data_IF_703112149296
#
_entry.id   IF_703112149296
#
_cell.length_a   1.000
_cell.length_b   1.000
_cell.length_c   1.000
_cell.angle_alpha   90.00
_cell.angle_beta   90.00
_cell.angle_gamma   90.00
#
_symmetry.space_group_name_H-M   'P 1'
#
loop_
_entity.id
_entity.type
_entity.pdbx_description
1 polymer ?
#
# COMPACT_ATOMS: atom_id res chain seq x y z
N UNK A 1 8.20 1.32 -7.26
CA UNK A 1 6.44 1.26 -7.85
C UNK A 1 6.01 0.21 -8.37
N UNK A 2 7.05 0.25 -9.92
CA UNK A 2 6.54 -0.07 -10.93
C UNK A 2 7.18 -1.86 -11.17
N UNK A 3 7.87 -2.47 -10.19
CA UNK A 3 8.25 -3.75 -10.17
C UNK A 3 7.84 -4.45 -10.25
N UNK A 4 6.27 -4.05 -8.96
CA UNK A 4 5.69 -5.20 -8.49
C UNK A 4 4.65 -5.12 -9.53
N UNK A 5 3.78 -4.64 -9.89
CA UNK A 5 3.46 -4.43 -11.27
C UNK A 5 3.75 -5.36 -12.58
N UNK A 6 5.07 -5.17 -12.82
CA UNK A 6 5.77 -6.75 -13.91
C UNK A 6 5.60 -7.52 -13.26
N UNK A 7 5.98 -7.74 -11.76
CA UNK A 7 5.85 -9.45 -11.03
C UNK A 7 4.69 -9.72 -11.70
N UNK A 8 3.33 -9.20 -11.23
CA UNK A 8 1.96 -9.72 -11.85
C UNK A 8 1.80 -10.41 -12.90
N UNK A 9 2.27 -9.22 -13.83
CA UNK A 9 2.03 -9.56 -15.29
C UNK A 9 3.07 -10.77 -15.55
N UNK A 10 4.11 -10.94 -14.91
CA UNK A 10 4.77 -12.31 -15.12
C UNK A 10 4.10 -13.38 -14.52
N UNK A 11 3.35 -13.01 -13.60
CA UNK A 11 2.68 -14.34 -12.45
C UNK A 11 1.28 -14.62 -13.90
N UNK A 12 1.13 -13.86 -14.56
CA UNK A 12 -0.25 -14.49 -15.62
C UNK A 12 -1.16 -13.42 -14.27
N UNK A 13 -1.27 -12.73 -13.71
CA UNK A 13 -2.21 -12.09 -12.87
C UNK A 13 -2.84 -10.95 -13.63
N UNK A 14 -3.92 -10.48 -13.90
CA UNK A 14 -4.68 -9.29 -14.68
C UNK A 14 -4.48 -8.29 -13.54
N UNK A 15 -2.87 -7.03 -13.90
CA UNK A 15 -3.11 -5.94 -13.37
C UNK A 15 -4.05 -5.19 -13.00
N UNK A 16 -4.92 -5.12 -14.41
CA UNK A 16 -6.41 -4.08 -14.09
C UNK A 16 -6.02 -3.25 -14.57
N UNK A 17 -4.28 -3.06 -15.10
CA UNK A 17 -3.92 -1.15 -15.30
C UNK A 17 -3.85 -1.67 -16.89
N UNK A 18 -3.90 -0.27 -17.79
CA UNK A 18 -3.88 -0.46 -19.18
C UNK A 18 -1.99 0.17 -19.34
N UNK A 19 -1.33 -0.43 -20.06
CA UNK A 19 -0.06 -0.15 -19.90
C UNK A 19 0.52 1.98 -20.38
N UNK A 20 -0.57 2.27 -21.44
CA UNK A 20 -0.59 3.09 -21.71
C UNK A 20 -1.81 4.22 -21.13
N UNK A 21 -1.80 4.01 -19.63
CA UNK A 21 -2.46 4.77 -18.59
C UNK A 21 -2.22 5.72 -18.05
N UNK A 22 -2.35 6.91 -17.77
CA UNK A 22 -1.52 8.22 -17.32
C UNK A 22 -2.60 8.33 -16.62
N UNK A 23 -2.67 8.45 -15.04
CA UNK A 23 -3.45 9.00 -14.02
C UNK A 23 -3.41 10.75 -13.85
N UNK A 24 -4.70 11.37 -14.32
CA UNK A 24 -5.00 12.79 -13.74
C UNK A 24 -5.17 12.81 -12.31
N UNK A 25 -5.07 11.68 -11.24
CA UNK A 25 -5.66 11.77 -10.17
C UNK A 25 -5.20 11.10 -9.23
N UNK A 26 -4.50 10.81 -7.89
CA UNK A 26 -4.33 10.37 -6.85
C UNK A 26 -5.00 8.90 -6.90
N UNK A 27 -6.09 9.51 -6.52
CA UNK A 27 -7.56 8.32 -6.18
C UNK A 27 -7.31 7.62 -7.35
N UNK A 28 -7.14 7.60 -8.65
CA UNK A 28 -7.23 6.31 -9.86
C UNK A 28 -6.40 5.81 -9.68
N UNK A 29 -5.11 6.06 -9.78
CA UNK A 29 -3.95 5.64 -8.95
C UNK A 29 -4.30 4.66 -8.16
N UNK A 30 -4.92 5.49 -6.69
CA UNK A 30 -4.72 4.04 -5.54
C UNK A 30 -5.83 2.98 -5.88
N UNK A 31 -6.67 3.57 -6.91
CA UNK A 31 -8.11 2.29 -7.15
C UNK A 31 -7.46 0.87 -8.01
N UNK A 32 -6.22 1.57 -9.07
CA UNK A 32 -6.23 0.77 -10.12
C UNK A 32 -4.80 -0.30 -8.89
N UNK A 33 -3.99 0.45 -7.66
CA UNK A 33 -3.52 -0.55 -7.11
C UNK A 33 -4.06 -1.40 -6.14
N UNK A 34 -5.78 -1.14 -5.53
CA UNK A 34 -6.48 -1.89 -5.07
C UNK A 34 -6.74 -3.01 -5.97
N UNK A 35 -7.01 -2.92 -6.95
CA UNK A 35 -7.67 -3.56 -7.72
C UNK A 35 -6.50 -4.85 -8.13
N UNK A 36 -5.16 -4.49 -7.88
CA UNK A 36 -3.67 -4.91 -8.24
C UNK A 36 -3.90 -6.26 -7.30
N UNK A 37 -4.19 -5.63 -5.74
CA UNK A 37 -4.10 -6.79 -4.64
C UNK A 37 -5.50 -7.47 -4.63
N UNK A 38 -6.53 -7.23 -5.23
CA UNK A 38 -7.91 -8.46 -5.58
C UNK A 38 -7.54 -9.10 -6.41
N UNK A 39 -6.74 -8.63 -7.62
CA UNK A 39 -6.53 -9.62 -8.03
C UNK A 39 -5.49 -10.76 -8.28
N UNK A 40 -4.23 -10.28 -6.89
CA UNK A 40 -3.67 -11.26 -6.19
C UNK A 40 -4.42 -12.06 -5.26
N UNK A 41 -4.96 -11.74 -5.03
CA UNK A 41 -6.12 -12.54 -4.04
C UNK A 41 -6.76 -13.42 -4.65
N UNK A 42 -7.03 -13.12 -5.91
CA UNK A 42 -8.31 -13.99 -6.87
C UNK A 42 -7.92 -15.09 -7.77
N UNK A 43 -6.62 -14.20 -7.91
CA UNK A 43 -5.51 -15.64 -9.23
C UNK A 43 -4.07 -15.98 -8.20
N UNK A 44 -3.67 -15.67 -7.29
CA UNK A 44 -2.46 -16.28 -6.97
C UNK A 44 -2.87 -17.45 -6.39
N UNK A 45 -2.50 -18.64 -6.25
CA UNK A 45 -3.25 -19.75 -5.46
C UNK A 45 -2.69 -19.73 -4.44
N UNK A 46 -1.32 -19.16 -4.00
CA UNK A 46 -0.89 -19.18 -2.59
C UNK A 46 -0.93 -18.13 -2.36
N UNK A 47 -1.93 -16.82 -2.59
CA UNK A 47 -2.17 -15.38 -2.08
C UNK A 47 -2.63 -15.64 -0.60
N UNK A 48 -2.91 -16.94 0.23
CA UNK A 48 -3.50 -17.21 1.31
C UNK A 48 -3.44 -18.36 1.49
N UNK A 49 -3.01 -18.56 3.01
CA UNK A 49 -2.45 -19.97 3.32
C UNK A 49 -3.52 -20.79 4.37
N UNK A 50 -4.69 -19.75 4.98
CA UNK A 50 -5.22 -20.60 5.71
C UNK A 50 -7.01 -19.59 5.68
N UNK A 51 -8.11 -20.29 5.92
CA UNK A 51 -9.26 -19.29 5.61
C UNK A 51 -9.54 -18.16 6.46
N UNK A 52 -8.93 -18.36 7.28
CA UNK A 52 -8.72 -17.24 8.48
C UNK A 52 -7.68 -15.86 7.60
N UNK A 53 -7.08 -16.36 7.18
CA UNK A 53 -5.45 -15.19 6.15
C UNK A 53 -6.59 -14.91 5.24
N UNK A 54 -7.39 -15.73 4.22
CA UNK A 54 -8.27 -15.17 3.43
C UNK A 54 -9.60 -14.15 3.64
N UNK A 55 -9.55 -14.12 4.95
CA UNK A 55 -10.67 -13.84 5.35
C UNK A 55 -10.01 -12.28 6.06
N UNK A 56 -9.30 -12.06 6.04
CA UNK A 56 -8.50 -10.93 6.54
C UNK A 56 -8.12 -10.46 5.52
N UNK A 57 -7.33 -10.71 4.78
CA UNK A 57 -6.61 -10.14 3.59
C UNK A 57 -8.00 -9.52 2.64
N UNK A 58 -9.19 -10.22 2.61
CA UNK A 58 -10.37 -9.71 1.74
C UNK A 58 -11.52 -8.55 3.03
N UNK A 59 -11.34 -8.69 4.13
CA UNK A 59 -11.29 -7.30 4.88
C UNK A 59 -10.85 -6.12 4.43
N UNK A 60 -9.18 -6.33 5.11
CA UNK A 60 -8.44 -5.44 4.54
C UNK A 60 -8.59 -4.65 3.44
N UNK A 61 -8.73 -5.42 2.10
CA UNK A 61 -8.97 -5.01 0.79
C UNK A 61 -10.24 -3.83 1.11
N UNK A 62 -11.37 -4.13 1.40
CA UNK A 62 -12.51 -3.15 1.84
C UNK A 62 -12.63 -2.26 2.51
N UNK A 63 -11.81 -2.40 3.69
CA UNK A 63 -11.22 -1.21 4.75
C UNK A 63 -10.43 -0.29 4.08
N UNK A 64 -9.02 -0.70 2.87
CA UNK A 64 -8.46 0.02 2.18
C UNK A 64 -9.03 1.14 1.32
N UNK A 65 -10.21 0.44 0.75
CA UNK A 65 -11.18 1.49 0.11
C UNK A 65 -12.05 2.57 0.80
N UNK A 66 -12.73 2.04 1.94
CA UNK A 66 -13.43 2.73 2.41
C UNK A 66 -12.82 4.10 3.19
N UNK A 67 -11.70 3.70 4.32
CA UNK A 67 -10.59 5.03 3.69
C UNK A 67 -9.89 5.78 2.85
N UNK A 68 -10.01 5.79 1.46
CA UNK A 68 -9.61 5.91 0.23
C UNK A 68 -9.85 7.48 0.59
N UNK A 69 -10.77 8.15 0.59
CA UNK A 69 -10.99 9.33 0.61
C UNK A 69 -10.47 10.12 1.80
N UNK A 70 -10.00 9.81 3.03
CA UNK A 70 -9.41 10.24 4.02
C UNK A 70 -7.76 10.43 3.91
N UNK A 71 -7.36 9.37 3.38
CA UNK A 71 -6.00 9.29 2.96
C UNK A 71 -5.45 10.11 1.72
N UNK A 72 -6.33 10.93 0.60
CA UNK A 72 -6.16 11.32 -0.91
C UNK A 72 -6.41 12.69 -0.24
N UNK A 73 -7.52 12.84 0.59
CA UNK A 73 -7.59 14.19 0.73
C UNK A 73 -8.23 14.75 -0.08
N UNK A 74 -9.62 15.73 -0.10
CA UNK A 74 -9.94 16.55 -1.03
C UNK A 74 -9.49 17.51 -1.69
N UNK A 75 -8.70 18.21 -0.68
CA UNK A 75 -7.75 19.33 -1.38
C UNK A 75 -6.38 18.83 -2.31
N UNK A 76 -5.86 17.75 -2.18
CA UNK A 76 -4.96 17.18 -2.50
C UNK A 76 -4.98 16.41 -3.74
N UNK A 77 -6.19 16.16 -4.42
CA UNK A 77 -6.60 15.66 -5.27
C UNK A 77 -6.52 15.90 -6.94
N UNK A 78 -6.04 17.31 -6.92
CA UNK A 78 -5.72 17.43 -8.29
C UNK A 78 -4.18 18.91 -8.05
N UNK A 79 -3.67 18.27 -7.03
CA UNK A 79 -2.65 18.64 -6.61
C UNK A 79 -2.50 19.67 -5.58
N UNK A 80 -1.54 20.71 -4.34
CA UNK A 80 0.07 19.85 -5.43
C UNK A 80 0.63 18.39 -5.38
N UNK A 81 0.80 17.79 -5.79
CA UNK A 81 1.58 16.76 -6.16
C UNK A 81 2.86 16.99 -5.03
N UNK A 82 2.86 16.49 -3.67
CA UNK A 82 3.89 16.42 -3.06
C UNK A 82 4.85 15.25 -3.51
N UNK A 83 6.17 15.66 -2.88
CA UNK A 83 7.29 14.54 -3.24
C UNK A 83 6.89 13.50 -1.91
N UNK A 84 6.48 12.72 -2.24
CA UNK A 84 6.69 11.36 -1.90
C UNK A 84 7.94 11.20 -1.24
N UNK A 85 8.52 10.78 -0.33
CA UNK A 85 10.16 10.06 -0.27
C UNK A 85 10.26 8.70 -0.61
N UNK A 86 10.22 8.51 -1.99
CA UNK A 86 10.35 7.70 -2.47
C UNK A 86 11.89 6.53 -2.41
N UNK A 87 12.52 7.49 -1.18
CA UNK A 87 14.00 6.90 -0.79
C UNK A 87 13.60 6.41 1.03
N UNK A 88 12.99 6.72 1.74
CA UNK A 88 12.56 5.97 2.20
C UNK A 88 12.21 4.37 2.05
N UNK A 89 13.35 3.51 1.36
CA UNK A 89 12.91 2.50 0.37
C UNK A 89 11.89 1.54 0.94
N UNK A 90 11.30 0.98 0.28
CA UNK A 90 10.28 0.68 0.33
C UNK A 90 10.37 -1.13 1.33
N UNK A 91 11.76 -1.58 1.07
CA UNK A 91 12.72 -2.56 2.13
C UNK A 91 12.54 -2.29 3.14
N UNK A 92 12.84 -0.99 3.52
CA UNK A 92 12.72 -0.33 5.25
C UNK A 92 11.47 -0.31 6.11
N UNK A 93 10.58 -0.02 5.14
CA UNK A 93 9.21 0.07 5.84
C UNK A 93 8.74 -1.66 6.27
N UNK A 94 8.75 -2.44 5.64
CA UNK A 94 8.73 -3.75 5.69
C UNK A 94 9.98 -4.32 7.03
N UNK A 95 11.17 -3.31 7.22
CA UNK A 95 12.05 -3.60 8.15
C UNK A 95 11.88 -2.60 9.48
N UNK A 96 11.35 -1.29 9.37
CA UNK A 96 11.17 -0.19 10.66
C UNK A 96 10.19 -1.11 11.92
N UNK A 97 9.19 -1.43 11.36
CA UNK A 97 8.65 -2.47 12.49
C UNK A 97 9.18 -3.33 13.08
N UNK A 98 10.18 -4.35 12.67
CA UNK A 98 11.60 -4.46 13.41
C UNK A 98 12.81 -3.99 14.02
N UNK A 99 12.54 -2.86 13.96
CA UNK A 99 13.63 -1.64 14.19
C UNK A 99 13.43 -1.40 15.87
N UNK A 100 13.65 -2.34 16.35
CA UNK A 100 13.47 -1.84 18.26
C UNK A 100 14.88 -1.32 18.73
N UNK A 101 14.75 -0.80 20.24
CA UNK A 101 15.56 -0.46 20.81
C UNK A 101 17.31 0.61 20.18
N UNK A 102 18.44 0.17 20.17
CA UNK A 102 19.17 1.04 20.02
C UNK A 102 19.29 1.79 18.42
N UNK A 103 19.28 0.52 17.41
CA UNK A 103 18.78 0.68 15.60
C UNK A 103 17.55 1.92 15.94
N UNK A 104 16.49 1.93 16.25
CA UNK A 104 15.29 3.10 16.52
C UNK A 104 15.95 4.10 16.85
N UNK A 105 16.62 4.31 17.45
CA UNK A 105 16.80 5.43 18.27
C UNK A 105 17.79 6.66 16.87
N UNK A 106 18.55 5.26 16.23
CA UNK A 106 19.56 5.30 15.61
C UNK A 106 18.88 5.87 14.09
N UNK A 107 18.03 5.44 13.79
CA UNK A 107 17.00 5.49 11.85
C UNK A 107 16.06 6.84 12.81
N UNK A 108 15.64 7.41 13.88
CA UNK A 108 14.76 8.30 14.43
C UNK A 108 15.81 9.62 14.12
N UNK A 109 17.24 9.55 14.86
CA UNK A 109 18.19 10.74 14.64
C UNK A 109 18.26 11.12 13.15
N UNK A 110 18.60 10.16 12.59
CA UNK A 110 18.91 10.20 10.86
C UNK A 110 17.63 10.95 10.17
N UNK A 111 16.29 10.62 10.91
CA UNK A 111 14.90 11.02 9.82
C UNK A 111 14.81 12.51 10.46
N UNK A 112 15.13 12.83 11.89
CA UNK A 112 15.17 14.33 12.25
C UNK A 112 16.04 14.67 11.74
N UNK A 113 17.26 14.45 11.68
CA UNK A 113 18.51 15.56 10.91
C UNK A 113 17.75 15.44 9.29
N UNK A 114 17.45 14.58 9.02
CA UNK A 114 16.83 14.68 7.28
C UNK A 114 15.87 15.48 7.33
N UNK A 115 14.70 15.64 7.95
CA UNK A 115 13.43 16.33 8.15
C UNK A 115 13.77 17.67 8.37
N UNK A 116 15.00 18.22 9.19
CA UNK A 116 15.69 19.70 9.63
C UNK A 116 16.03 20.47 8.47
N UNK A 117 17.45 19.39 7.84
CA UNK A 117 17.64 19.93 6.43
C UNK A 117 16.84 20.21 5.74
N UNK A 118 15.69 20.01 5.46
CA UNK A 118 14.52 20.22 4.93
C UNK A 118 13.80 21.50 5.24
N UNK A 119 13.48 21.42 6.54
CA UNK A 119 13.37 22.71 6.91
C UNK A 119 13.83 24.28 6.68
N UNK A 120 15.40 23.47 6.82
CA UNK A 120 16.33 24.85 6.64
C UNK A 120 16.44 25.20 5.36
N UNK A 121 16.34 24.62 4.07
CA UNK A 121 16.29 24.97 3.12
C UNK A 121 15.01 25.42 2.51
N UNK A 122 14.12 25.05 3.09
CA UNK A 122 12.80 25.40 2.83
C UNK A 122 12.61 27.18 3.53
N UNK A 123 13.43 27.39 4.67
CA UNK A 123 13.72 28.52 4.75
C UNK A 123 14.40 29.97 3.68
N UNK A 124 15.54 29.21 3.60
CA UNK A 124 16.69 30.06 2.39
C UNK A 124 15.78 30.04 1.14
N UNK A 125 15.14 28.60 0.37
CA UNK A 125 14.23 28.96 -0.67
C UNK A 125 13.13 28.45 -0.85
N UNK A 126 12.21 29.19 -0.34
CA UNK A 126 10.63 29.55 0.23
C UNK A 126 10.51 28.52 -1.68
N UNK A 127 9.44 27.33 -1.61
CA UNK A 127 9.06 26.73 -2.39
C UNK A 127 7.57 27.39 -3.07
N UNK A 128 7.73 29.00 -3.28
CA UNK A 128 6.13 29.12 -3.50
C UNK A 128 5.29 29.04 -4.68
N UNK A 129 4.32 27.90 -4.50
CA UNK A 129 3.47 28.15 -5.27
C UNK A 129 2.90 29.23 -6.02
N UNK A 130 3.37 29.80 -6.84
CA UNK A 130 2.77 30.89 -7.84
C UNK A 130 1.52 30.66 -7.76
N UNK A 131 0.00 31.60 -7.10
CA UNK A 131 -1.00 31.31 -7.30
C UNK A 131 -1.75 31.80 -8.36
N UNK A 132 -0.83 32.01 -9.29
CA UNK A 132 -1.97 32.80 -10.59
C UNK A 132 -2.25 32.22 -11.73
N UNK A 133 -2.09 30.95 -11.46
CA UNK A 133 -2.70 29.81 -12.68
C UNK A 133 -4.16 29.05 -12.30
N UNK A 134 -4.19 29.34 -11.77
CA UNK A 134 -5.94 28.74 -11.04
C UNK A 134 -6.54 29.86 -10.81
N UNK A 135 -7.45 30.61 -11.66
CA UNK A 135 -8.15 31.31 -11.10
C UNK A 135 -9.86 31.37 -9.69
N UNK A 136 -10.03 32.04 -8.76
CA UNK A 136 -11.10 32.46 -8.69
C UNK A 136 -11.34 32.28 -7.15
N UNK A 137 -10.34 31.72 -6.25
CA UNK A 137 -10.76 32.02 -4.79
C UNK A 137 -10.26 33.15 -3.92
N UNK A 138 -10.72 33.81 -3.77
CA UNK A 138 -10.72 35.16 -2.53
C UNK A 138 -10.24 34.61 -0.94
N UNK A 139 -8.99 35.01 -0.65
CA UNK A 139 -8.75 35.25 0.73
C UNK A 139 -8.99 34.37 1.62
N UNK A 140 -8.70 33.30 1.82
CA UNK A 140 -8.56 32.49 3.15
C UNK A 140 -7.23 31.93 2.91
N UNK A 141 -6.49 31.85 3.53
CA UNK A 141 -4.95 30.74 4.44
C UNK A 141 -3.60 30.92 3.00
N UNK A 142 -3.08 32.11 2.95
CA UNK A 142 -1.33 31.01 2.79
C UNK A 142 -1.01 29.89 3.05
N UNK A 143 -1.40 28.86 2.76
CA UNK A 143 -0.19 27.36 3.31
C UNK A 143 1.03 27.54 2.58
N UNK A 144 1.61 28.29 3.38
CA UNK A 144 3.06 27.93 2.83
C UNK A 144 3.61 26.48 2.75
N UNK A 145 3.35 25.58 1.68
CA UNK A 145 4.09 24.48 1.23
C UNK A 145 5.50 24.20 1.74
N UNK A 146 5.53 23.45 2.84
CA UNK A 146 6.95 22.89 3.52
C UNK A 146 6.87 21.56 3.01
N UNK A 147 7.80 20.47 2.44
CA UNK A 147 7.70 19.25 2.39
C UNK A 147 8.05 18.50 3.25
N UNK A 148 9.20 19.12 4.45
CA UNK A 148 9.33 18.50 5.90
C UNK A 148 7.96 18.60 6.58
N UNK A 149 6.99 19.85 6.49
CA UNK A 149 6.01 19.98 7.68
C UNK A 149 4.76 18.56 6.57
N UNK A 150 4.78 18.35 5.70
CA UNK A 150 3.77 17.79 4.93
C UNK A 150 4.30 16.30 5.25
N UNK A 151 5.44 16.07 5.18
CA UNK A 151 6.25 14.47 5.46
C UNK A 151 6.26 14.09 7.07
N UNK A 152 5.98 15.41 8.08
CA UNK A 152 5.88 14.89 9.27
C UNK A 152 4.53 14.71 9.82
N UNK A 153 3.27 15.41 8.69
CA UNK A 153 2.15 15.14 8.88
C UNK A 153 1.56 14.32 8.14
N UNK A 154 2.15 13.86 7.32
CA UNK A 154 1.84 12.41 6.48
C UNK A 154 2.14 11.02 6.93
N UNK A 155 3.52 11.45 8.41
CA UNK A 155 3.35 10.36 9.33
C UNK A 155 2.92 9.89 10.47
N UNK A 156 2.65 11.05 10.89
CA UNK A 156 1.63 11.18 12.33
C UNK A 156 0.30 10.77 12.11
N UNK A 157 -0.32 11.66 10.58
CA UNK A 157 -2.02 11.13 10.29
C UNK A 157 -2.29 9.67 9.82
N UNK A 158 -1.11 9.09 9.88
CA UNK A 158 -0.76 7.58 8.86
C UNK A 158 -0.91 7.54 7.01
N UNK A 159 -0.64 8.34 6.56
CA UNK A 159 -1.04 8.50 5.16
C UNK A 159 -0.33 7.39 4.65
N UNK A 160 1.66 7.99 5.28
CA UNK A 160 2.42 7.22 5.04
C UNK A 160 2.18 6.00 4.86
N UNK A 161 1.84 5.27 6.18
CA UNK A 161 1.48 4.17 6.01
C UNK A 161 0.84 3.66 4.94
N UNK A 162 -0.34 4.31 4.73
CA UNK A 162 -1.90 3.95 3.87
C UNK A 162 -1.25 4.01 2.10
N UNK A 163 -0.31 4.71 1.98
CA UNK A 163 0.39 4.55 0.38
C UNK A 163 0.87 3.62 0.85
N UNK A 164 2.35 3.34 1.59
CA UNK A 164 2.89 2.58 1.42
C UNK A 164 2.50 0.77 1.71
N UNK A 165 1.18 0.79 2.30
CA UNK A 165 0.34 -0.51 2.15
C UNK A 165 -0.27 -0.70 0.79
N UNK A 166 -0.57 0.25 0.09
CA UNK A 166 -0.93 0.51 -1.32
C UNK A 166 0.01 0.09 -2.06
N UNK A 167 1.90 0.26 -2.27
CA UNK A 167 2.40 -0.25 -2.78
C UNK A 167 3.06 -1.41 -2.87
N UNK A 168 2.68 -1.85 -1.13
CA UNK A 168 3.60 -3.41 -0.93
C UNK A 168 2.32 -4.25 -0.90
N UNK A 169 2.24 -5.15 -1.69
CA UNK A 169 1.25 -6.14 -2.10
C UNK A 169 1.00 -7.54 -0.64
N UNK A 170 2.51 -7.65 -0.28
CA UNK A 170 3.00 -8.50 0.44
C UNK A 170 2.92 -7.39 2.52
N UNK A 171 2.97 -6.52 2.52
CA UNK A 171 2.78 -5.31 3.14
C UNK A 171 1.57 -4.99 3.84
N UNK A 172 0.65 -5.03 2.85
CA UNK A 172 -0.64 -4.39 3.21
C UNK A 172 -1.80 -4.88 4.46
N UNK A 173 -1.23 -6.37 4.33
CA UNK A 173 -2.31 -6.48 5.93
C UNK A 173 -1.23 -6.27 7.25
N UNK A 174 -0.32 -6.65 7.07
CA UNK A 174 0.49 -6.31 8.52
C UNK A 174 0.86 -4.67 8.40
N UNK A 175 0.73 -3.56 7.73
CA UNK A 175 1.16 -2.48 7.72
C UNK A 175 -0.23 -1.50 8.22
N UNK A 176 -1.44 -2.15 7.83
CA UNK A 176 -2.50 -1.49 8.12
C UNK A 176 -2.72 -2.19 9.62
N UNK A 177 -2.74 -3.42 9.66
CA UNK A 177 -2.98 -3.17 11.52
C UNK A 177 -2.22 -2.94 12.30
N UNK A 178 -0.58 -3.05 12.47
CA UNK A 178 0.44 -2.39 12.92
C UNK A 178 0.17 -0.35 12.76
N UNK A 179 -0.15 -0.26 11.75
CA UNK A 179 0.09 1.39 11.57
C UNK A 179 -1.50 2.29 10.82
N UNK A 180 -2.67 1.68 10.96
CA UNK A 180 -3.52 2.21 10.56
C UNK A 180 -4.96 1.71 11.79
N UNK A 181 -4.66 0.92 12.16
CA UNK A 181 -5.57 -0.07 12.65
C UNK A 181 -6.14 0.96 14.01
N UNK A 182 -4.48 0.87 14.81
CA UNK A 182 -4.42 1.72 15.87
C UNK A 182 -4.71 3.42 15.90
N UNK A 183 -5.05 3.48 14.83
CA UNK A 183 -5.47 5.24 14.79
C UNK A 183 -6.84 5.43 15.15
N UNK A 184 -7.87 4.18 15.06
CA UNK A 184 -9.08 4.08 15.19
C UNK A 184 -9.63 3.16 16.53
N UNK A 185 -10.78 3.42 17.03
CA UNK A 185 -10.93 2.47 18.32
C UNK A 185 -11.68 1.26 17.60
N UNK A 186 -10.54 0.18 18.70
CA UNK A 186 -10.27 -0.94 18.56
C UNK A 186 -11.54 -2.22 18.45
N UNK A 187 -12.25 -2.36 17.71
CA UNK A 187 -13.28 -3.23 17.69
C UNK A 187 -12.87 -4.99 18.29
N UNK A 188 -13.70 -5.43 18.52
CA UNK A 188 -13.65 -7.25 18.16
C UNK A 188 -13.03 -7.28 16.96
N UNK A 189 -11.92 -8.24 16.96
CA UNK A 189 -11.19 -8.17 15.56
C UNK A 189 -11.76 -9.19 14.89
N UNK A 190 -12.46 -10.68 15.43
CA UNK A 190 -12.87 -11.36 14.42
C UNK A 190 -14.43 -11.32 14.15
N UNK A 191 -14.96 -11.03 14.40
CA UNK A 191 -16.62 -10.84 14.25
C UNK A 191 -16.87 -9.86 13.19
N UNK A 192 -15.70 -8.66 13.36
CA UNK A 192 -16.06 -7.55 12.35
C UNK A 192 -15.14 -8.19 10.73
N UNK A 193 -14.03 -8.92 11.02
CA UNK A 193 -13.23 -8.93 9.73
C UNK A 193 -14.33 -10.33 9.20
N UNK A 194 -15.05 -11.16 9.92
CA UNK A 194 -15.46 -11.60 8.98
C UNK A 194 -17.27 -10.98 8.40
N UNK A 195 -17.26 -9.90 9.09
CA UNK A 195 -18.25 -9.19 8.88
C UNK A 195 -18.27 -8.66 7.70
N UNK A 196 -16.80 -7.87 7.37
CA UNK A 196 -16.21 -7.06 6.54
C UNK A 196 -15.96 -7.54 5.26
N UNK A 197 -15.27 -8.90 5.26
CA UNK A 197 -15.08 -9.62 4.36
C UNK A 197 -16.08 -10.36 3.72
N UNK A 198 -17.10 -10.49 3.77
CA UNK A 198 -18.38 -11.18 3.39
C UNK A 198 -18.66 -10.32 2.27
N UNK A 199 -18.33 -8.36 2.40
CA UNK A 199 -18.65 -7.66 1.25
C UNK A 199 -17.29 -7.28 0.66
N UNK A 200 -16.47 -8.20 0.54
CA UNK A 200 -15.42 -7.87 -0.77
C UNK A 200 -15.92 -8.54 -1.93
N UNK A 201 -16.65 -10.11 -1.67
CA UNK A 201 -17.02 -10.56 -3.31
C UNK A 201 -18.29 -11.61 -3.06
N UNK A 202 -19.25 -11.29 -3.92
CA UNK A 202 -20.73 -12.28 -3.65
C UNK A 202 -20.34 -13.83 -3.29
N UNK A 203 -20.67 -14.62 -2.79
CA UNK A 203 -20.23 -15.91 -2.51
C UNK A 203 -19.18 -15.82 -1.04
N UNK A 204 -18.84 -15.10 -0.38
CA UNK A 204 -17.26 -14.98 0.03
C UNK A 204 -16.79 -16.12 0.67
N UNK A 205 -17.90 -17.28 1.55
CA UNK A 205 -17.31 -18.51 1.98
C UNK A 205 -17.04 -19.59 0.89
N UNK A 206 -17.57 -19.49 -0.37
CA UNK A 206 -16.82 -20.27 -1.08
C UNK A 206 -16.14 -19.83 -1.99
N UNK A 207 -15.46 -18.60 -2.11
CA UNK A 207 -14.40 -18.22 -2.34
C UNK A 207 -13.17 -18.62 -1.12
N UNK A 208 -13.70 -18.67 0.05
CA UNK A 208 -12.65 -19.20 0.67
C UNK A 208 -12.05 -20.56 0.67
N UNK A 209 -13.63 -21.41 0.42
CA UNK A 209 -13.13 -22.92 0.40
C UNK A 209 -12.80 -23.37 -1.22
N UNK A 210 -12.63 -22.26 -2.31
CA UNK A 210 -11.77 -22.34 -3.94
C UNK A 210 -10.61 -22.15 -3.13
N UNK A 211 -10.35 -21.31 -2.69
CA UNK A 211 -8.66 -20.48 -1.96
C UNK A 211 -8.11 -21.51 -1.43
N UNK A 212 -8.83 -22.05 -0.44
CA UNK A 212 -7.73 -23.32 0.41
C UNK A 212 -8.06 -24.52 -0.60
N UNK A 213 -8.39 -25.22 -1.97
CA UNK A 213 -7.89 -25.83 -2.56
C UNK A 213 -6.98 -25.63 -3.46
N UNK A 214 -6.99 -24.37 -4.24
CA UNK A 214 -6.27 -23.79 -4.60
C UNK A 214 -4.93 -23.74 -4.15
N UNK A 215 -4.58 -23.96 -2.90
CA UNK A 215 -3.32 -23.78 -2.44
C UNK A 215 -2.91 -25.08 -2.01
N UNK A 216 -3.99 -26.10 -1.47
CA UNK A 216 -3.10 -26.97 -2.07
C UNK A 216 -3.00 -27.90 -2.41
N UNK A 217 -3.53 -27.82 -4.05
CA UNK A 217 -2.86 -27.74 -5.53
C UNK A 217 -1.53 -27.28 -5.32
N UNK A 218 -1.96 -25.72 -5.09
CA UNK A 218 0.03 -25.44 -5.54
C UNK A 218 0.75 -25.96 -4.36
N UNK A 219 0.47 -26.19 -3.42
CA UNK A 219 1.58 -26.81 -2.55
C UNK A 219 2.11 -28.22 -3.46
N UNK A 220 1.42 -28.96 -3.75
CA UNK A 220 1.62 -30.22 -4.58
C UNK A 220 2.01 -30.01 -5.48
N UNK A 221 2.16 -29.02 -6.51
CA UNK A 221 2.94 -28.22 -7.80
C UNK A 221 4.51 -28.58 -7.49
N UNK A 222 4.33 -27.27 -6.05
CA UNK A 222 5.63 -27.12 -5.71
C UNK A 222 6.14 -28.58 -5.28
N UNK A 223 6.35 -29.27 -4.53
CA UNK A 223 6.45 -30.46 -4.08
C UNK A 223 6.55 -31.14 -5.21
N UNK A 224 6.08 -31.35 -6.24
CA UNK A 224 6.67 -32.16 -7.75
C UNK A 224 7.65 -31.71 -8.49
N UNK A 225 7.74 -30.24 -8.15
CA UNK A 225 9.15 -29.41 -8.72
C UNK A 225 9.71 -29.94 -8.03
N UNK A 226 9.85 -30.07 -7.12
CA UNK A 226 11.69 -29.87 -5.84
C UNK A 226 11.58 -31.27 -5.93
N UNK A 227 10.78 -32.36 -6.17
CA UNK A 227 11.12 -33.82 -6.24
C UNK A 227 11.60 -34.39 -7.69
N UNK A 228 11.13 -33.49 -8.41
CA UNK A 228 11.42 -33.44 -9.91
C UNK A 228 12.58 -33.01 -10.64
N UNK A 229 13.09 -33.53 -12.19
CA UNK A 229 14.29 -33.05 -12.61
C UNK A 229 14.74 -31.31 -12.93
N UNK A 230 13.17 -31.17 -12.81
CA UNK A 230 12.94 -29.19 -12.75
C UNK A 230 13.78 -28.69 -11.94
N UNK A 231 13.88 -29.14 -10.52
CA UNK A 231 14.23 -28.15 -9.64
C UNK A 231 15.80 -28.47 -9.74
N UNK A 232 15.85 -26.70 -9.82
CA UNK A 232 17.15 -26.01 -9.87
C UNK A 232 17.34 -25.35 -11.48
N UNK A 233 16.45 -25.46 -12.47
CA UNK A 233 16.45 -24.99 -13.73
C UNK A 233 15.56 -23.90 -13.60
N UNK A 234 16.01 -22.80 -15.02
CA UNK A 234 15.30 -21.66 -14.92
C UNK A 234 13.86 -22.26 -15.86
N UNK A 235 12.80 -21.30 -15.93
CA UNK A 235 11.66 -21.72 -16.39
C UNK A 235 11.67 -21.42 -17.95
N UNK A 236 12.95 -20.92 -18.48
CA UNK A 236 12.85 -20.31 -19.95
C UNK A 236 12.94 -21.46 -20.89
N UNK A 237 12.54 -22.64 -20.71
CA UNK A 237 12.69 -23.69 -22.01
C UNK A 237 11.40 -24.17 -22.20
N UNK A 238 10.36 -23.44 -23.03
CA UNK A 238 9.43 -23.71 -23.68
C UNK A 238 9.40 -23.31 -25.15
#
# INVERSE_FOLDING_TARGET
MFCHHKQLENWAIPAGIPRNTTYKCAASLCLDLLTEHDNRLRHQGNAAYSSEDTCFQAAHLVLMRTLLQKFTGGSLRDGPFAMQLTDMHASSSLHVDQIEGPAYERFKLCYEKFTNIFKQEDMETPLCHNPTLYSGATTVGRTIYSPATTINIALEDGRYWYFSALILPKALYNLFEVHILPIYDQPPPEAVVLAISAFWTPGMSSFVDSKMKEFVEYLQEVRDIFNSKKSGRPYYDV
#
